data_IF_996430166360
#
_entry.id   IF_996430166360
#
_cell.length_a   1.000
_cell.length_b   1.000
_cell.length_c   1.000
_cell.angle_alpha   90.00
_cell.angle_beta   90.00
_cell.angle_gamma   90.00
#
_symmetry.space_group_name_H-M   'P 1'
#
loop_
_entity.id
_entity.type
_entity.pdbx_description
1 polymer ?
#
# COMPACT_ATOMS: atom_id res chain seq x y z
N UNK A 1 -20.02 -1.73 -2.57
CA UNK A 1 -20.14 -1.30 -1.50
C UNK A 1 -19.91 0.06 -0.99
N UNK A 2 -20.31 0.84 0.40
CA UNK A 2 -20.03 1.56 0.67
C UNK A 2 -18.59 2.63 0.17
N UNK A 3 -18.75 3.60 -0.19
CA UNK A 3 -17.55 4.55 -0.08
C UNK A 3 -17.03 4.10 -1.37
N UNK A 4 -17.53 2.89 -2.14
CA UNK A 4 -16.37 2.49 -3.62
C UNK A 4 -17.43 2.56 -4.79
N UNK A 5 -16.71 3.71 -5.65
CA UNK A 5 -17.52 3.26 -7.15
C UNK A 5 -16.55 3.07 -8.01
N UNK A 6 -17.35 2.75 -9.71
CA UNK A 6 -16.26 2.71 -11.11
C UNK A 6 -16.39 3.66 -11.47
N UNK A 7 -15.51 4.03 -11.82
CA UNK A 7 -15.40 5.40 -12.78
C UNK A 7 -14.80 4.93 -14.03
N UNK A 8 -14.68 5.76 -14.62
CA UNK A 8 -13.95 6.18 -16.24
C UNK A 8 -13.01 6.94 -16.51
N UNK A 9 -11.72 6.37 -17.09
CA UNK A 9 -10.74 7.15 -17.32
C UNK A 9 -10.08 7.34 -19.04
N UNK A 10 -9.22 8.07 -18.99
CA UNK A 10 -8.46 8.26 -20.51
C UNK A 10 -8.92 6.48 -21.13
N UNK A 11 -9.12 7.18 -22.38
CA UNK A 11 -9.70 5.85 -23.60
C UNK A 11 -10.53 4.80 -23.27
N UNK A 12 -11.10 5.02 -21.98
CA UNK A 12 -12.79 4.02 -21.64
C UNK A 12 -12.01 3.00 -20.49
N UNK A 13 -10.88 3.07 -20.08
CA UNK A 13 -10.75 2.41 -18.97
C UNK A 13 -11.58 2.45 -17.86
N UNK A 14 -11.89 1.38 -16.89
CA UNK A 14 -12.94 1.57 -15.36
C UNK A 14 -12.07 1.31 -14.22
N UNK A 15 -12.04 2.14 -13.45
CA UNK A 15 -11.32 2.05 -12.24
C UNK A 15 -12.19 2.18 -11.00
N UNK A 16 -11.74 1.99 -9.85
CA UNK A 16 -12.75 1.78 -8.75
C UNK A 16 -12.15 3.47 -7.91
N UNK A 17 -12.92 3.75 -7.57
CA UNK A 17 -12.63 5.02 -6.62
C UNK A 17 -13.17 5.24 -5.42
N UNK A 18 -12.49 5.06 -4.24
CA UNK A 18 -12.86 5.65 -3.03
C UNK A 18 -12.96 6.95 -2.00
N UNK A 19 -14.13 7.02 -1.54
CA UNK A 19 -14.44 7.82 -0.90
C UNK A 19 -14.83 8.13 0.75
N UNK A 20 -14.00 8.47 1.51
CA UNK A 20 -14.41 8.57 2.74
C UNK A 20 -15.63 8.84 3.64
N UNK A 21 -15.80 9.86 3.06
CA UNK A 21 -17.44 10.53 3.33
C UNK A 21 -18.83 9.78 3.04
N UNK A 22 -18.59 9.00 2.35
CA UNK A 22 -19.51 7.99 2.17
C UNK A 22 -19.65 6.32 2.85
N UNK A 23 -18.63 6.67 3.95
CA UNK A 23 -18.36 5.78 4.42
C UNK A 23 -18.85 6.12 6.27
N UNK A 24 -19.38 7.18 6.76
CA UNK A 24 -20.00 8.03 7.63
C UNK A 24 -20.96 7.25 8.51
N UNK A 25 -21.81 6.78 7.46
CA UNK A 25 -23.01 6.21 8.27
C UNK A 25 -22.99 5.17 8.64
N UNK A 26 -22.10 4.33 8.31
CA UNK A 26 -21.81 3.01 8.76
C UNK A 26 -20.83 3.01 10.21
N UNK A 27 -20.77 4.03 10.59
CA UNK A 27 -19.28 4.47 11.64
C UNK A 27 -20.72 4.52 13.13
N UNK A 28 -20.87 3.31 14.15
CA UNK A 28 -21.43 3.55 15.40
C UNK A 28 -20.34 3.27 16.27
N UNK A 29 -20.71 4.80 16.78
CA UNK A 29 -19.63 5.31 17.60
C UNK A 29 -19.31 4.79 19.08
N UNK A 30 -18.21 3.60 18.97
CA UNK A 30 -17.46 2.75 20.38
C UNK A 30 -16.27 3.70 20.25
N UNK A 31 -15.63 3.40 21.36
CA UNK A 31 -14.21 4.44 21.30
C UNK A 31 -13.28 3.15 21.00
N UNK A 32 -12.79 3.41 19.37
CA UNK A 32 -12.17 2.80 18.29
C UNK A 32 -10.74 2.91 19.28
N UNK A 33 -10.31 3.26 20.30
CA UNK A 33 -9.42 3.31 20.82
C UNK A 33 -8.94 1.79 21.38
N UNK A 34 -9.38 1.05 21.77
CA UNK A 34 -9.91 0.11 22.71
C UNK A 34 -9.63 -0.96 21.75
N UNK A 35 -10.43 -1.44 20.58
CA UNK A 35 -10.55 -1.92 19.08
C UNK A 35 -9.13 -1.80 18.63
N UNK A 36 -8.30 -0.75 18.23
CA UNK A 36 -7.30 -0.42 18.11
C UNK A 36 -5.78 -1.13 19.07
N UNK A 37 -6.29 -0.84 20.06
CA UNK A 37 -5.28 -1.60 21.20
C UNK A 37 -5.10 -3.07 21.10
N UNK A 38 -6.49 -3.93 21.12
CA UNK A 38 -6.64 -4.96 20.90
C UNK A 38 -5.89 -5.34 19.90
N UNK A 39 -6.29 -5.07 18.61
CA UNK A 39 -5.49 -5.50 17.22
C UNK A 39 -4.06 -5.03 17.12
N UNK A 40 -3.62 -4.37 17.86
CA UNK A 40 -2.10 -3.84 18.65
C UNK A 40 -1.46 -4.89 18.91
N UNK A 41 -1.92 -5.59 20.14
CA UNK A 41 -1.76 -6.57 21.15
C UNK A 41 -1.45 -7.64 20.56
N UNK A 42 -2.83 -8.04 19.94
CA UNK A 42 -2.57 -9.55 19.24
C UNK A 42 -1.79 -9.90 17.88
N UNK A 43 -1.53 -8.53 16.81
CA UNK A 43 -0.42 -8.30 16.12
C UNK A 43 0.56 -8.72 16.62
N UNK A 44 1.35 -7.89 17.61
CA UNK A 44 2.76 -7.91 18.31
C UNK A 44 3.24 -9.57 19.04
N UNK A 45 1.73 -9.86 19.71
CA UNK A 45 1.63 -11.46 20.47
C UNK A 45 2.22 -12.69 18.88
N UNK A 46 1.41 -12.43 17.77
CA UNK A 46 1.53 -13.03 16.51
C UNK A 46 2.92 -12.89 16.05
N UNK A 47 3.41 -11.72 16.22
CA UNK A 47 4.69 -11.62 15.34
C UNK A 47 6.19 -11.99 16.50
N UNK A 48 5.93 -11.78 17.97
CA UNK A 48 6.61 -12.71 18.27
C UNK A 48 6.74 -13.93 18.21
N UNK A 49 6.31 -14.64 18.08
CA UNK A 49 5.69 -15.84 17.98
C UNK A 49 6.14 -16.16 16.76
N UNK A 50 5.78 -15.49 15.71
CA UNK A 50 6.26 -15.74 13.88
C UNK A 50 7.58 -15.81 13.73
N UNK A 51 7.89 -14.68 13.89
CA UNK A 51 9.39 -14.13 13.44
C UNK A 51 10.08 -14.99 13.81
N UNK A 52 10.71 -15.20 14.84
CA UNK A 52 11.77 -16.03 14.82
C UNK A 52 11.97 -17.51 14.25
N UNK A 53 10.49 -18.05 14.25
CA UNK A 53 10.64 -18.97 12.75
C UNK A 53 10.75 -18.67 11.52
N UNK A 54 10.28 -17.63 11.10
CA UNK A 54 10.53 -17.07 9.96
C UNK A 54 12.29 -16.57 9.94
N UNK A 55 12.76 -15.83 10.66
CA UNK A 55 14.60 -15.93 11.00
C UNK A 55 15.05 -17.32 10.93
N UNK A 56 14.68 -18.31 11.42
CA UNK A 56 15.69 -19.53 11.75
C UNK A 56 15.16 -20.80 10.27
N UNK A 57 14.08 -19.93 9.54
CA UNK A 57 13.77 -20.65 7.97
C UNK A 57 14.39 -19.79 7.06
N UNK A 58 14.94 -18.51 6.98
CA UNK A 58 14.84 -17.76 5.97
C UNK A 58 13.84 -16.77 5.36
N UNK A 59 12.94 -17.10 5.20
CA UNK A 59 11.62 -16.22 4.87
C UNK A 59 11.55 -14.95 5.75
N UNK A 60 11.27 -14.00 4.90
CA UNK A 60 11.11 -12.95 5.26
C UNK A 60 9.67 -12.41 5.29
N UNK A 61 9.02 -11.55 6.06
CA UNK A 61 7.95 -11.13 6.52
C UNK A 61 7.64 -9.84 6.04
N UNK A 62 6.90 -9.91 5.55
CA UNK A 62 6.06 -8.19 4.37
C UNK A 62 5.07 -7.66 4.96
N UNK A 63 4.85 -7.54 6.21
CA UNK A 63 3.73 -6.88 6.34
C UNK A 63 3.02 -5.65 5.47
N UNK A 64 1.95 -5.78 4.81
CA UNK A 64 0.87 -4.81 4.28
C UNK A 64 -0.17 -3.79 4.94
N UNK A 65 0.57 -2.63 4.75
CA UNK A 65 -0.70 -1.61 5.46
C UNK A 65 -2.56 -1.82 5.36
N UNK A 66 -2.89 -0.95 5.72
CA UNK A 66 -4.41 -0.91 5.77
C UNK A 66 -4.58 -0.33 4.45
N UNK A 67 -5.31 -0.93 3.26
CA UNK A 67 -5.70 -0.36 2.50
C UNK A 67 -7.39 -0.12 2.37
N UNK A 68 -8.33 1.03 2.69
CA UNK A 68 -8.05 2.42 2.78
C UNK A 68 -6.90 2.35 4.21
N UNK A 69 -5.60 3.23 3.94
CA UNK A 69 -4.99 3.68 5.40
C UNK A 69 -5.70 4.62 6.34
N UNK A 70 -7.26 4.44 7.01
CA UNK A 70 -7.59 4.90 7.45
C UNK A 70 -8.10 4.29 8.77
N UNK A 71 -8.30 4.52 9.87
CA UNK A 71 -9.29 3.63 11.39
C UNK A 71 -10.36 4.94 11.98
N UNK A 72 -11.39 4.29 12.21
CA UNK A 72 -11.98 3.68 11.49
C UNK A 72 -12.22 3.25 10.53
N UNK A 73 -12.63 1.96 9.42
CA UNK A 73 -12.94 2.11 8.55
C UNK A 73 -14.37 1.20 8.49
N UNK A 74 -15.65 1.80 8.11
CA UNK A 74 -16.81 1.11 8.18
C UNK A 74 -17.34 0.68 9.48
N UNK A 75 -16.91 1.45 10.60
CA UNK A 75 -16.84 1.11 12.17
C UNK A 75 -15.77 0.04 12.29
N UNK A 76 -14.82 -0.77 11.87
CA UNK A 76 -14.38 -1.52 12.34
C UNK A 76 -12.42 -0.56 12.48
N UNK A 77 -12.11 -1.01 13.58
CA UNK A 77 -10.98 -0.53 13.40
C UNK A 77 -9.17 -1.15 12.77
N UNK A 78 -8.47 -0.44 12.33
CA UNK A 78 -7.71 -0.50 11.77
C UNK A 78 -6.12 -0.24 12.66
N UNK A 79 -5.34 -0.80 12.02
CA UNK A 79 -3.99 -0.37 12.58
C UNK A 79 -3.02 -0.55 11.21
N UNK A 80 -1.41 0.07 11.35
CA UNK A 80 -0.56 -0.12 10.06
C UNK A 80 -1.35 0.52 9.16
N UNK A 81 -1.62 1.72 9.40
CA UNK A 81 -2.44 2.86 8.17
C UNK A 81 -1.20 3.85 8.48
N UNK A 82 -0.21 4.25 9.13
CA UNK A 82 0.61 5.16 8.58
C UNK A 82 2.24 4.65 8.82
N UNK A 83 3.56 5.26 8.75
CA UNK A 83 4.60 5.26 8.94
C UNK A 83 4.85 5.77 10.77
N UNK A 84 4.16 5.70 11.27
CA UNK A 84 4.93 5.57 12.50
C UNK A 84 4.31 4.26 13.41
N UNK A 85 3.09 3.77 12.93
CA UNK A 85 2.88 1.86 12.71
C UNK A 85 3.51 1.32 12.54
N UNK A 86 4.38 1.31 11.32
CA UNK A 86 5.25 0.43 10.98
C UNK A 86 6.47 0.89 12.39
N UNK A 87 7.07 1.88 12.21
CA UNK A 87 8.02 2.08 13.34
C UNK A 87 7.72 1.11 14.27
N UNK A 88 7.09 1.80 15.04
CA UNK A 88 6.12 0.52 16.26
C UNK A 88 6.23 -0.59 16.35
N UNK A 89 5.80 -1.35 14.94
CA UNK A 89 5.92 -2.79 14.72
C UNK A 89 7.67 -3.30 14.62
N UNK A 90 8.38 -2.70 13.62
CA UNK A 90 9.91 -3.01 13.94
C UNK A 90 10.60 -2.83 14.98
N UNK A 91 10.25 -1.68 15.85
CA UNK A 91 10.51 -1.14 17.30
C UNK A 91 10.51 -2.42 17.89
N UNK A 92 9.28 -2.97 18.23
CA UNK A 92 8.42 -3.73 19.14
C UNK A 92 9.20 -5.10 19.12
N UNK A 93 9.35 -6.20 17.82
CA UNK A 93 9.75 -7.06 17.24
C UNK A 93 10.71 -6.71 16.33
N UNK A 94 12.13 -6.10 16.69
CA UNK A 94 13.12 -6.21 16.29
C UNK A 94 13.79 -6.88 15.23
N UNK A 95 14.13 -7.14 14.08
CA UNK A 95 14.42 -8.55 13.24
C UNK A 95 14.90 -8.31 11.37
N UNK A 96 15.96 -8.67 11.38
CA UNK A 96 16.20 -8.62 9.68
C UNK A 96 15.28 -9.25 8.86
N UNK A 97 14.24 -9.87 9.45
CA UNK A 97 13.49 -10.53 8.33
C UNK A 97 11.81 -10.29 9.28
N UNK A 98 11.68 -9.10 10.04
CA UNK A 98 10.43 -8.40 9.85
C UNK A 98 10.33 -7.13 9.20
N UNK A 99 9.79 -6.90 8.27
CA UNK A 99 9.61 -5.99 7.21
C UNK A 99 8.55 -5.80 6.77
N UNK A 100 8.34 -4.43 5.42
CA UNK A 100 7.07 -4.56 5.36
C UNK A 100 6.94 -4.80 3.46
N UNK A 101 5.96 -4.68 2.89
CA UNK A 101 5.20 -4.26 1.99
C UNK A 101 5.04 -2.95 1.58
N UNK A 102 5.88 -2.39 0.94
CA UNK A 102 5.97 -0.62 0.84
C UNK A 102 4.56 -0.69 -0.70
N UNK A 103 3.51 -0.40 -0.12
CA UNK A 103 2.86 -0.32 -1.14
C UNK A 103 2.82 1.33 -1.82
N UNK A 104 3.28 1.75 -2.78
CA UNK A 104 3.81 2.99 -2.72
C UNK A 104 1.99 3.86 -3.42
N UNK A 105 0.93 3.26 -3.55
CA UNK A 105 -0.36 3.43 -3.80
C UNK A 105 -0.53 4.22 -2.03
N UNK A 106 -1.12 3.00 -1.42
CA UNK A 106 -1.69 3.06 -0.22
C UNK A 106 -1.18 4.08 0.50
N UNK A 107 0.79 3.99 0.94
CA UNK A 107 1.31 5.44 1.20
C UNK A 107 0.59 6.43 0.67
N UNK A 108 0.63 6.69 -0.67
CA UNK A 108 0.43 8.35 -0.99
C UNK A 108 -1.37 8.20 -0.73
N UNK A 109 -2.01 7.63 -0.33
CA UNK A 109 -3.13 7.69 0.01
C UNK A 109 -3.28 7.74 1.30
N UNK A 110 -2.41 7.28 2.25
CA UNK A 110 -2.37 7.81 3.72
C UNK A 110 -2.22 9.75 3.38
N UNK A 111 -1.71 9.80 2.36
CA UNK A 111 -1.30 11.77 2.66
C UNK A 111 -0.06 11.92 3.36
N UNK A 112 1.32 10.60 3.38
CA UNK A 112 2.18 10.81 3.83
C UNK A 112 3.17 10.84 2.47
N UNK A 113 4.67 10.99 2.50
CA UNK A 113 5.54 11.69 1.88
C UNK A 113 6.31 10.33 1.48
N UNK A 114 5.85 9.34 0.24
CA UNK A 114 6.11 8.06 -0.19
C UNK A 114 7.56 7.81 -0.81
N UNK A 115 8.12 9.17 -0.75
CA UNK A 115 9.75 9.45 -1.49
C UNK A 115 10.52 9.19 0.25
N UNK A 116 10.37 9.86 0.93
CA UNK A 116 10.79 9.97 2.51
C UNK A 116 10.50 8.35 3.29
N UNK A 117 9.00 7.95 2.86
CA UNK A 117 8.83 6.61 3.47
C UNK A 117 9.86 5.73 3.12
N UNK A 118 10.24 5.46 1.38
CA UNK A 118 11.22 4.77 0.61
C UNK A 118 12.77 4.91 1.12
N UNK A 119 13.10 6.36 1.71
CA UNK A 119 14.23 6.54 1.94
C UNK A 119 14.62 6.32 3.14
N UNK A 120 13.90 6.27 4.07
CA UNK A 120 14.01 5.71 5.69
C UNK A 120 13.75 4.92 6.09
N UNK A 121 12.76 3.29 4.93
CA UNK A 121 12.57 2.02 5.54
C UNK A 121 13.92 1.40 4.45
N UNK A 122 13.60 1.71 3.08
CA UNK A 122 15.07 1.53 2.68
C UNK A 122 16.66 1.40 3.04
N UNK A 123 16.65 2.68 3.42
CA UNK A 123 18.04 2.95 4.63
C UNK A 123 17.96 1.44 5.93
N UNK A 124 16.89 1.64 6.50
CA UNK A 124 16.90 0.37 7.67
C UNK A 124 16.98 -1.12 6.85
N UNK A 125 16.77 -1.41 5.40
CA UNK A 125 16.65 -2.59 5.10
C UNK A 125 15.13 -2.98 5.25
N UNK A 126 14.47 -2.31 5.40
CA UNK A 126 12.73 -2.97 6.05
C UNK A 126 12.13 -2.80 4.69
N UNK A 127 12.16 -3.12 3.97
CA UNK A 127 11.15 -2.64 2.49
C UNK A 127 11.58 -4.15 1.77
N UNK A 128 10.77 -5.10 2.16
CA UNK A 128 10.77 -6.46 1.27
C UNK A 128 10.16 -6.80 0.25
N UNK A 129 9.15 -6.20 -0.13
CA UNK A 129 7.88 -6.30 -1.09
C UNK A 129 7.14 -4.90 -1.87
N UNK A 130 7.28 -4.56 -3.31
CA UNK A 130 7.00 -3.01 -3.16
C UNK A 130 5.72 -2.95 -4.30
N UNK A 131 4.53 -2.65 -3.81
CA UNK A 131 3.45 -3.05 -4.47
C UNK A 131 3.87 -1.36 -5.56
N UNK A 132 3.86 -1.63 -7.00
CA UNK A 132 4.19 -0.56 -7.65
C UNK A 132 3.39 0.02 -8.60
N UNK A 133 1.84 0.22 -7.39
CA UNK A 133 0.90 0.65 -8.47
C UNK A 133 0.62 2.47 -8.39
N UNK A 134 -0.09 2.88 -8.93
CA UNK A 134 -0.30 4.44 -9.05
C UNK A 134 -1.97 4.99 -8.84
N UNK A 135 -2.07 6.25 -8.05
CA UNK A 135 -3.28 6.67 -7.35
C UNK A 135 -3.44 8.02 -7.86
N UNK A 136 -4.94 8.94 -8.02
CA UNK A 136 -4.92 10.00 -7.78
C UNK A 136 -5.71 10.15 -6.18
N UNK A 137 -5.41 11.27 -5.62
CA UNK A 137 -5.60 12.02 -4.57
C UNK A 137 -5.52 11.42 -3.68
N UNK A 138 -5.76 11.99 -2.15
CA UNK A 138 -5.15 11.28 -1.18
C UNK A 138 -6.59 11.17 -0.07
N UNK A 139 -6.89 10.33 1.13
CA UNK A 139 -7.80 10.85 2.06
C UNK A 139 -7.95 12.02 2.62
N UNK A 140 -6.45 12.92 3.16
CA UNK A 140 -6.02 13.75 4.40
C UNK A 140 -6.71 15.28 3.29
N UNK A 141 -6.49 15.13 1.92
CA UNK A 141 -6.29 16.36 1.08
C UNK A 141 -8.05 16.52 0.73
N UNK A 142 -8.14 15.06 -0.02
CA UNK A 142 -9.37 15.03 -0.87
C UNK A 142 -10.59 14.06 -0.98
N UNK A 143 -10.13 13.55 0.93
CA UNK A 143 -11.24 12.64 1.15
C UNK A 143 -11.21 11.25 0.68
N UNK A 144 -10.62 10.82 -0.09
CA UNK A 144 -10.71 9.87 -1.31
C UNK A 144 -9.55 9.96 -2.19
N UNK A 145 -9.58 9.00 -2.55
CA UNK A 145 -8.80 8.50 -4.09
C UNK A 145 -9.08 7.75 -4.98
N UNK A 146 -8.60 7.43 -6.03
CA UNK A 146 -8.87 6.65 -7.74
C UNK A 146 -7.36 5.78 -7.74
N UNK A 147 -7.74 4.26 -8.26
CA UNK A 147 -6.96 3.21 -8.86
C UNK A 147 -6.78 4.05 -10.06
N UNK A 148 -5.39 4.19 -10.35
CA UNK A 148 -5.30 4.75 -11.84
C UNK A 148 -4.29 3.39 -12.55
N UNK A 149 -4.12 3.62 -13.60
CA UNK A 149 -2.78 3.42 -14.76
C UNK A 149 -1.52 3.41 -14.26
N UNK A 150 -0.44 2.87 -13.82
CA UNK A 150 0.74 3.19 -13.63
C UNK A 150 0.88 4.75 -14.25
N UNK A 151 1.10 4.83 -15.21
CA UNK A 151 1.11 6.16 -16.27
C UNK A 151 0.29 7.31 -15.73
N UNK A 152 -1.17 6.83 -15.37
CA UNK A 152 -2.13 8.36 -15.39
C UNK A 152 -2.42 8.40 -13.35
N UNK A 153 -1.91 8.20 -13.18
CA UNK A 153 -1.70 8.52 -11.19
C UNK A 153 -1.02 10.01 -11.29
N UNK A 154 -1.07 10.35 -9.52
CA UNK A 154 0.10 11.69 -9.54
C UNK A 154 0.95 11.52 -9.20
N UNK A 155 1.57 10.50 -8.92
CA UNK A 155 3.03 10.13 -8.41
C UNK A 155 4.04 10.03 -9.83
N UNK A 156 5.17 10.52 -9.90
CA UNK A 156 5.84 10.31 -10.81
C UNK A 156 6.42 9.01 -10.82
N UNK A 157 6.47 7.83 -11.16
CA UNK A 157 6.42 6.42 -11.37
C UNK A 157 8.22 6.09 -11.50
N UNK A 158 9.14 6.78 -12.25
CA UNK A 158 10.05 7.04 -12.75
C UNK A 158 10.93 7.06 -11.64
N UNK A 159 10.22 8.59 -10.50
CA UNK A 159 11.12 8.82 -8.96
C UNK A 159 11.07 8.02 -8.19
N UNK A 160 9.94 6.65 -8.31
CA UNK A 160 9.91 5.85 -6.94
C UNK A 160 10.50 4.74 -7.69
N UNK A 161 10.80 4.50 -8.58
CA UNK A 161 12.15 3.80 -9.17
C UNK A 161 13.29 4.03 -8.60
N UNK A 162 13.71 5.23 -9.34
CA UNK A 162 15.09 5.84 -8.55
C UNK A 162 15.40 6.13 -7.32
N UNK A 163 14.46 6.11 -6.75
CA UNK A 163 14.48 6.74 -4.97
C UNK A 163 14.41 4.91 -4.43
N UNK A 164 14.00 3.91 -4.97
CA UNK A 164 14.15 2.74 -4.57
C UNK A 164 15.40 2.36 -5.08
N UNK A 165 16.32 2.56 -6.39
CA UNK A 165 17.35 1.91 -6.31
C UNK A 165 18.43 2.50 -5.45
N UNK A 166 18.57 4.01 -5.11
CA UNK A 166 19.04 5.04 -4.19
C UNK A 166 19.50 4.21 -3.11
N UNK A 167 18.36 3.34 -2.64
CA UNK A 167 18.33 2.65 -1.19
C UNK A 167 18.89 1.47 -1.27
N UNK A 168 19.38 0.94 -2.47
CA UNK A 168 19.49 -0.41 -3.02
C UNK A 168 18.67 -1.91 -2.91
N UNK A 169 16.85 -1.02 -2.87
CA UNK A 169 15.94 -2.66 -3.10
C UNK A 169 16.50 -3.17 -4.59
N UNK A 170 16.10 -4.46 -4.29
CA UNK A 170 17.08 -5.44 -5.08
C UNK A 170 15.99 -6.35 -5.30
N UNK A 171 14.75 -6.61 -4.82
CA UNK A 171 13.61 -7.34 -4.75
C UNK A 171 12.67 -7.07 -5.68
N UNK A 172 11.45 -7.74 -5.39
CA UNK A 172 10.19 -7.74 -6.43
C UNK A 172 9.74 -6.63 -6.16
N UNK A 173 9.32 -6.17 -7.45
CA UNK A 173 8.22 -5.03 -8.19
C UNK A 173 6.87 -5.43 -8.70
N UNK A 174 5.78 -5.05 -7.79
CA UNK A 174 4.89 -6.32 -7.95
C UNK A 174 3.69 -4.75 -8.31
N UNK A 175 2.99 -5.26 -9.75
CA UNK A 175 2.47 -4.06 -10.47
C UNK A 175 0.84 -4.05 -8.99
N UNK A 176 0.32 -4.78 -8.68
CA UNK A 176 -0.66 -4.64 -7.69
C UNK A 176 -1.94 -4.57 -8.46
N UNK A 177 -2.73 -3.53 -8.46
CA UNK A 177 -4.32 -3.34 -8.53
C UNK A 177 -3.96 -3.42 -10.00
N UNK A 178 -4.88 -3.92 -10.84
CA UNK A 178 -5.39 -4.39 -12.03
C UNK A 178 -6.44 -3.09 -12.06
N UNK A 179 -6.50 -2.63 -12.89
CA UNK A 179 -7.79 -1.40 -13.47
C UNK A 179 -8.27 -1.82 -15.15
N UNK A 180 -9.19 -2.05 -15.63
CA UNK A 180 -10.08 -2.36 -16.48
C UNK A 180 -10.31 -2.03 -17.83
N UNK A 181 -9.68 -2.39 -18.35
CA UNK A 181 -8.95 -1.92 -20.03
C UNK A 181 -10.37 -2.15 -21.11
N UNK A 182 -10.72 -1.29 -22.39
CA UNK A 182 -11.58 -1.62 -23.13
C UNK A 182 -11.14 -2.87 -23.58
N UNK A 183 -12.02 -4.22 -23.51
CA UNK A 183 -11.84 -5.27 -24.30
C UNK A 183 -10.73 -6.14 -23.47
N UNK A 184 -10.73 -6.08 -22.13
CA UNK A 184 -9.96 -6.49 -21.05
C UNK A 184 -10.80 -8.08 -20.41
N UNK A 185 -10.27 -8.93 -20.49
CA UNK A 185 -10.94 -9.89 -19.25
C UNK A 185 -11.35 -9.86 -18.33
N UNK A 186 -12.22 -10.45 -17.70
CA UNK A 186 -12.69 -10.52 -16.30
C UNK A 186 -11.44 -10.25 -15.32
N UNK A 187 -10.56 -10.94 -15.81
CA UNK A 187 -9.32 -10.76 -14.34
C UNK A 187 -8.07 -9.54 -14.81
N UNK A 188 -8.42 -8.61 -15.76
CA UNK A 188 -7.42 -7.47 -16.52
C UNK A 188 -6.06 -7.73 -16.51
N UNK A 189 -5.79 -8.93 -18.15
CA UNK A 189 -4.73 -9.16 -18.55
C UNK A 189 -4.15 -8.44 -19.17
N UNK A 190 -4.25 -8.10 -19.77
CA UNK A 190 -4.13 -6.14 -20.68
C UNK A 190 -3.60 -5.12 -19.71
N UNK A 191 -4.75 -4.91 -18.57
CA UNK A 191 -3.56 -3.97 -17.59
C UNK A 191 -2.76 -4.51 -17.12
N UNK A 192 -2.34 -5.69 -16.46
CA UNK A 192 -1.54 -6.41 -16.12
C UNK A 192 -0.52 -6.59 -16.84
N UNK A 193 -0.06 -6.91 -18.63
CA UNK A 193 0.50 -7.01 -19.10
C UNK A 193 0.86 -5.61 -19.27
N UNK A 194 0.14 -4.47 -19.35
CA UNK A 194 0.42 -3.32 -19.54
C UNK A 194 1.47 -2.57 -18.42
N UNK A 195 0.87 -3.33 -17.10
CA UNK A 195 1.67 -2.32 -15.87
C UNK A 195 3.22 -2.83 -16.17
N UNK A 196 3.01 -4.53 -15.99
CA UNK A 196 4.49 -5.02 -15.85
C UNK A 196 5.39 -4.48 -16.86
N UNK A 197 4.86 -4.13 -18.02
CA UNK A 197 5.55 -3.80 -19.12
C UNK A 197 6.36 -2.40 -18.98
N UNK A 198 5.16 -1.42 -18.12
CA UNK A 198 5.64 -0.27 -17.67
C UNK A 198 7.06 -0.22 -16.50
N UNK A 199 6.45 -0.96 -15.70
CA UNK A 199 8.00 -1.48 -14.79
C UNK A 199 9.09 -1.56 -14.98
N UNK A 200 9.09 -2.57 -16.50
CA UNK A 200 10.18 -2.91 -17.08
C UNK A 200 10.63 -1.72 -17.88
N UNK A 201 10.12 -1.17 -18.89
CA UNK A 201 10.37 0.21 -19.16
C UNK A 201 11.10 1.08 -18.32
N UNK A 202 10.62 1.50 -17.00
CA UNK A 202 11.13 2.48 -16.49
C UNK A 202 12.74 1.85 -15.54
N UNK A 203 12.68 0.73 -15.51
CA UNK A 203 13.62 0.02 -14.86
C UNK A 203 14.78 -0.21 -16.18
N UNK A 204 14.07 0.15 -17.20
CA UNK A 204 15.41 0.17 -18.08
C UNK A 204 15.87 1.28 -18.63
N UNK A 205 15.01 2.62 -18.21
CA UNK A 205 15.73 4.04 -18.47
C UNK A 205 16.36 4.56 -16.88
N UNK A 206 16.89 3.61 -16.25
CA UNK A 206 17.51 4.03 -14.99
C UNK A 206 18.38 3.94 -15.31
#
# INVERSE_FOLDING_TARGET
MSGWEERTGRGGYTFPAYRHSATLNDESGGEYSEGVQLLWEELLKTYKTLIPVAESSGVLIAQHGADPPITPLRGTPQILIDFADFERLFSEVPSPNNGMTFCVGTRYESGEDVFEGIRRFGAQGKIFHVHFRNVRGNLLTDGGYEERLPDDGDLNMMEVVRALYEVGYDRALDYDHVVRTNGDSFIGRQSAAFSAGYIKGVLAGL
#
